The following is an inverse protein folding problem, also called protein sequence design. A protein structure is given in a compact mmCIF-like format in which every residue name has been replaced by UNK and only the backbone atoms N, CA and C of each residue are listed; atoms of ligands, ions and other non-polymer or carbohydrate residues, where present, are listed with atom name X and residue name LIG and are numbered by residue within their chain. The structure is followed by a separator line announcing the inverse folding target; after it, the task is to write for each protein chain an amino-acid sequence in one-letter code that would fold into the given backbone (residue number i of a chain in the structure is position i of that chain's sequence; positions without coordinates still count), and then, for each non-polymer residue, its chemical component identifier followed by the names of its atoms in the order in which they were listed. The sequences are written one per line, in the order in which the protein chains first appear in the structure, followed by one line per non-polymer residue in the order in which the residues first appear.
data_IF_296782266840
#
_entry.id   IF_296782266840
#
_cell.length_a   1.000
_cell.length_b   1.000
_cell.length_c   1.000
_cell.angle_alpha   90.00
_cell.angle_beta   90.00
_cell.angle_gamma   90.00
#
_symmetry.space_group_name_H-M   'P 1'
#
loop_
_entity.id
_entity.type
_entity.pdbx_description
1 polymer ?
#
# COMPACT_ATOMS: atom_id res chain seq x y z
N UNK A 1 0.12 -47.97 -4.60
CA UNK A 1 -0.29 -46.98 -4.53
C UNK A 1 -0.89 -45.97 -5.47
N UNK A 2 -2.47 -45.96 -6.10
CA UNK A 2 -2.36 -45.11 -7.17
C UNK A 2 -2.36 -44.01 -7.60
N UNK A 3 -1.85 -43.62 -9.23
CA UNK A 3 -1.71 -42.78 -9.76
C UNK A 3 -2.52 -41.09 -9.28
N UNK A 4 -3.87 -41.68 -9.47
CA UNK A 4 -4.80 -41.14 -8.92
C UNK A 4 -4.96 -40.26 -7.47
N UNK A 5 -4.20 -41.16 -6.59
CA UNK A 5 -4.23 -40.79 -5.58
C UNK A 5 -3.10 -39.45 -5.64
N UNK A 6 -2.03 -39.59 -5.91
CA UNK A 6 -1.55 -38.58 -6.26
C UNK A 6 -1.61 -37.35 -6.76
N UNK A 7 -2.48 -37.76 -8.12
CA UNK A 7 -3.05 -36.36 -8.88
C UNK A 7 -4.28 -35.89 -7.86
N UNK A 8 -4.54 -36.47 -6.87
CA UNK A 8 -5.62 -35.76 -5.54
C UNK A 8 -4.64 -35.27 -4.72
N UNK A 9 -3.63 -35.17 -4.41
CA UNK A 9 -3.03 -34.63 -3.25
C UNK A 9 -2.30 -33.47 -4.17
N UNK A 10 -1.92 -33.47 -5.41
CA UNK A 10 -1.46 -32.42 -6.06
C UNK A 10 -2.33 -31.59 -6.28
N UNK A 11 -3.95 -31.85 -6.92
CA UNK A 11 -4.54 -30.94 -7.11
C UNK A 11 -4.95 -30.42 -5.19
N UNK A 12 -5.07 -30.87 -4.64
CA UNK A 12 -5.48 -30.24 -3.27
C UNK A 12 -4.12 -29.08 -2.67
N UNK A 13 -2.93 -29.72 -2.96
CA UNK A 13 -1.65 -28.82 -2.99
C UNK A 13 -2.19 -27.52 -3.88
N UNK A 14 -2.02 -27.81 -5.09
CA UNK A 14 -2.12 -26.30 -5.99
C UNK A 14 -3.80 -25.98 -6.01
N UNK A 15 -4.93 -26.49 -5.46
CA UNK A 15 -6.11 -25.35 -4.65
C UNK A 15 -5.65 -24.88 -3.15
N UNK A 16 -4.67 -25.34 -2.38
CA UNK A 16 -3.66 -24.59 -1.60
C UNK A 16 -3.60 -22.91 -1.93
N UNK A 17 -4.18 -22.34 -1.27
CA UNK A 17 -4.18 -20.80 -1.84
C UNK A 17 -2.74 -20.14 -0.88
N UNK A 18 -2.10 -19.62 -1.06
CA UNK A 18 -0.94 -18.87 -0.38
C UNK A 18 -1.23 -19.08 0.88
N UNK A 19 -0.16 -19.06 1.99
CA UNK A 19 -0.49 -19.36 3.89
C UNK A 19 -0.93 -18.15 4.66
N UNK A 20 -2.17 -17.83 5.19
CA UNK A 20 -2.22 -16.40 5.35
C UNK A 20 -0.59 -16.11 6.28
N UNK A 21 -0.50 -15.02 5.49
CA UNK A 21 0.39 -14.07 6.17
C UNK A 21 0.11 -13.47 7.84
N UNK A 22 0.47 -14.02 8.96
CA UNK A 22 0.04 -13.44 9.98
C UNK A 22 1.38 -12.25 10.52
N UNK A 23 1.04 -11.03 10.64
CA UNK A 23 1.40 -10.14 11.06
C UNK A 23 1.08 -9.58 12.60
N UNK A 24 2.12 -9.28 12.96
CA UNK A 24 1.95 -8.75 14.33
C UNK A 24 1.34 -7.00 13.93
N UNK A 25 0.72 -6.80 15.35
CA UNK A 25 0.26 -5.39 15.41
C UNK A 25 1.29 -4.21 14.87
N UNK A 26 2.59 -4.34 15.23
CA UNK A 26 3.46 -2.97 14.62
C UNK A 26 3.80 -3.63 13.01
N UNK A 27 3.73 -4.98 13.00
CA UNK A 27 4.08 -5.22 11.12
C UNK A 27 2.94 -4.55 10.33
N UNK A 28 1.43 -4.72 10.86
CA UNK A 28 0.30 -4.53 10.11
C UNK A 28 0.43 -2.97 9.92
N UNK A 29 0.97 -2.13 10.96
CA UNK A 29 0.78 -0.65 10.84
C UNK A 29 1.96 -0.54 10.42
N UNK A 30 3.32 -1.09 9.98
CA UNK A 30 4.13 -0.50 9.35
C UNK A 30 3.88 -0.81 7.61
N UNK A 31 3.20 -2.00 7.24
CA UNK A 31 2.58 -2.49 6.15
C UNK A 31 1.67 -1.39 5.60
N UNK A 32 0.56 -0.87 6.40
CA UNK A 32 -0.51 -0.22 6.30
C UNK A 32 0.19 1.44 5.76
N UNK A 33 1.67 1.69 6.50
CA UNK A 33 2.04 2.58 6.23
C UNK A 33 2.85 2.58 4.50
N UNK A 34 3.77 1.59 4.44
CA UNK A 34 4.22 1.46 3.02
C UNK A 34 3.30 1.38 2.15
N UNK A 35 1.81 1.16 2.12
CA UNK A 35 0.90 1.11 1.26
C UNK A 35 0.49 2.29 1.36
N UNK A 36 0.14 3.21 2.15
CA UNK A 36 -0.07 4.59 1.40
C UNK A 36 1.03 5.88 1.12
N UNK A 37 2.00 5.20 1.94
CA UNK A 37 3.37 5.74 1.00
C UNK A 37 3.02 5.86 -0.37
N UNK A 38 3.14 4.81 -0.67
CA UNK A 38 2.63 4.23 -2.21
C UNK A 38 1.76 5.20 -2.81
N UNK A 39 0.75 5.53 -2.48
CA UNK A 39 -0.48 5.73 -2.89
C UNK A 39 -0.28 7.49 -2.77
N UNK A 40 0.32 7.49 -1.67
CA UNK A 40 0.91 9.38 -1.94
C UNK A 40 1.63 9.19 -3.26
N UNK A 41 2.43 8.85 -3.58
CA UNK A 41 3.98 8.80 -4.38
C UNK A 41 2.68 8.76 -5.58
N UNK A 42 1.96 8.02 -5.84
CA UNK A 42 1.09 7.82 -6.99
C UNK A 42 0.35 8.89 -7.33
N UNK A 43 -0.48 9.72 -6.20
CA UNK A 43 -0.73 11.12 -6.14
C UNK A 43 0.32 12.14 -7.07
N UNK A 44 1.64 12.01 -6.74
CA UNK A 44 2.45 12.85 -6.58
C UNK A 44 3.14 13.27 -8.13
N UNK A 45 2.82 11.50 -8.64
CA UNK A 45 3.06 11.28 -10.75
C UNK A 45 2.24 12.04 -11.33
N UNK A 46 0.67 11.67 -10.80
CA UNK A 46 -0.24 12.03 -10.95
C UNK A 46 -0.10 13.77 -11.38
N UNK A 47 0.07 14.23 -10.24
CA UNK A 47 0.48 16.20 -10.51
C UNK A 47 1.65 16.18 -11.33
N UNK A 48 2.73 15.73 -11.16
CA UNK A 48 3.90 15.86 -12.27
C UNK A 48 3.28 15.35 -13.56
N UNK A 49 2.91 14.63 -14.18
CA UNK A 49 2.54 14.51 -15.33
C UNK A 49 1.15 15.72 -15.64
N UNK A 50 0.65 15.91 -14.87
CA UNK A 50 -0.53 16.87 -15.38
C UNK A 50 0.22 18.86 -15.55
N UNK A 51 1.27 18.76 -14.72
CA UNK A 51 2.56 19.76 -14.48
C UNK A 51 3.37 19.51 -15.63
N UNK A 52 3.77 18.85 -16.09
CA UNK A 52 4.30 18.43 -17.33
C UNK A 52 3.47 18.57 -18.84
N UNK A 53 2.46 17.66 -18.57
CA UNK A 53 1.75 18.14 -19.81
C UNK A 53 0.90 19.76 -20.60
N UNK A 54 1.00 20.39 -18.90
CA UNK A 54 0.90 21.99 -19.17
C UNK A 54 2.21 22.56 -19.35
N UNK A 55 2.97 22.57 -19.38
CA UNK A 55 4.28 23.03 -19.87
C UNK A 55 4.15 22.69 -21.22
N UNK A 56 3.87 21.44 -21.88
CA UNK A 56 4.30 21.09 -23.67
C UNK A 56 3.32 21.90 -24.38
N UNK A 57 2.30 22.68 -23.93
CA UNK A 57 1.16 22.91 -24.41
C UNK A 57 0.06 22.05 -24.88
N UNK A 58 -0.47 22.03 -26.15
CA UNK A 58 -1.99 21.09 -26.40
C UNK A 58 -1.33 20.16 -26.62
N UNK A 59 -2.05 19.23 -26.14
CA UNK A 59 -1.73 17.64 -26.05
C UNK A 59 -2.54 17.21 -27.17
N UNK A 60 -2.38 15.92 -27.86
CA UNK A 60 -3.25 15.44 -28.89
C UNK A 60 -4.24 14.88 -28.13
N UNK A 61 -5.06 14.92 -29.34
CA UNK A 61 -6.65 14.62 -28.69
C UNK A 61 -6.76 13.38 -27.86
N UNK A 62 -6.45 12.16 -27.80
CA UNK A 62 -6.07 11.29 -27.36
C UNK A 62 -4.93 11.27 -25.89
N UNK A 63 -4.67 12.14 -25.78
CA UNK A 63 -3.86 12.41 -24.56
C UNK A 63 -4.28 13.39 -23.42
N UNK A 64 -5.29 14.31 -24.02
CA UNK A 64 -6.12 15.46 -23.77
C UNK A 64 -7.50 14.25 -23.49
N UNK A 65 -7.94 13.36 -23.47
CA UNK A 65 -8.61 12.53 -22.92
C UNK A 65 -8.57 12.10 -21.93
N UNK A 66 -7.29 11.77 -21.74
CA UNK A 66 -6.89 10.86 -20.71
C UNK A 66 -6.26 11.45 -19.68
N UNK A 67 -5.56 12.46 -19.56
CA UNK A 67 -5.85 13.69 -18.65
C UNK A 67 -6.94 14.33 -18.15
N UNK A 68 -7.97 14.65 -19.26
CA UNK A 68 -8.84 14.87 -18.68
C UNK A 68 -10.02 13.93 -17.74
N UNK A 69 -9.76 12.53 -17.78
CA UNK A 69 -9.95 11.67 -17.26
C UNK A 69 -9.26 11.23 -15.71
N UNK A 70 -7.98 11.70 -16.19
CA UNK A 70 -6.99 11.65 -14.63
C UNK A 70 -7.47 13.07 -13.79
N UNK A 71 -7.28 14.05 -14.41
CA UNK A 71 -7.95 15.04 -13.47
C UNK A 71 -9.46 15.36 -12.82
N UNK A 72 -10.52 14.30 -13.34
CA UNK A 72 -11.81 13.83 -12.80
C UNK A 72 -11.31 12.89 -11.39
N UNK A 73 -10.56 12.11 -11.95
CA UNK A 73 -10.41 10.73 -10.90
C UNK A 73 -9.87 11.09 -9.38
N UNK A 74 -9.03 12.07 -9.51
CA UNK A 74 -7.95 13.00 -8.55
C UNK A 74 -7.98 13.99 -8.20
N UNK A 75 -8.77 14.62 -7.99
CA UNK A 75 -9.61 16.04 -7.07
C UNK A 75 -8.44 16.20 -6.49
N UNK A 76 -7.57 17.50 -6.46
CA UNK A 76 -6.86 18.29 -5.67
C UNK A 76 -5.62 16.62 -4.95
N UNK A 77 -5.10 16.39 -6.30
CA UNK A 77 -4.13 15.49 -5.87
C UNK A 77 -2.86 15.87 -4.57
N UNK A 78 -2.57 17.12 -4.68
CA UNK A 78 -1.51 17.50 -3.82
C UNK A 78 -2.13 17.43 -2.17
N UNK A 79 -3.73 18.18 -1.91
CA UNK A 79 -4.30 17.86 -0.82
C UNK A 79 -4.14 16.57 -0.58
N UNK A 80 -4.51 15.40 -1.41
CA UNK A 80 -4.45 14.63 -0.93
C UNK A 80 -3.04 13.99 -0.48
N UNK A 81 -2.33 13.64 -1.14
CA UNK A 81 -0.69 13.43 -0.68
C UNK A 81 -0.54 14.08 0.46
N UNK A 82 -0.48 15.20 1.10
CA UNK A 82 -0.73 16.01 2.12
C UNK A 82 -1.39 15.19 3.09
N UNK A 83 -2.75 14.73 3.18
CA UNK A 83 -3.27 14.38 3.90
C UNK A 83 -3.05 12.92 4.24
N UNK A 84 -2.75 11.84 2.94
CA UNK A 84 -2.11 10.49 3.16
C UNK A 84 -1.00 10.50 4.02
N UNK A 85 0.15 11.52 3.82
CA UNK A 85 1.24 11.27 4.46
C UNK A 85 1.21 11.79 5.71
N UNK A 86 0.17 12.38 6.30
CA UNK A 86 -0.30 12.76 7.93
C UNK A 86 -0.56 11.74 8.31
N UNK A 87 -1.48 10.68 7.78
CA UNK A 87 -1.98 9.13 8.51
C UNK A 87 -0.75 8.59 8.16
N UNK A 88 0.13 8.63 7.74
CA UNK A 88 1.28 7.92 7.60
C UNK A 88 1.96 8.21 9.17
N UNK A 89 2.53 9.07 9.31
CA UNK A 89 3.23 9.80 10.76
C UNK A 89 2.89 8.87 11.58
N UNK A 90 1.04 9.42 11.45
CA UNK A 90 0.50 8.62 12.66
C UNK A 90 0.49 7.49 13.44
N UNK A 91 0.75 6.65 11.80
CA UNK A 91 0.82 5.26 11.59
C UNK A 91 2.07 4.54 12.14
N UNK A 92 3.09 5.55 11.97
CA UNK A 92 4.65 5.60 12.38
C UNK A 92 4.65 5.71 13.87
N UNK A 93 4.26 6.25 14.03
CA UNK A 93 4.04 6.84 15.58
C UNK A 93 3.69 5.80 16.71
N UNK A 94 1.99 5.13 16.02
CA UNK A 94 1.45 3.66 16.42
C UNK A 94 2.27 2.65 16.73
N UNK A 95 3.79 2.35 15.52
CA UNK A 95 4.53 1.59 15.60
C UNK A 95 5.55 1.46 16.74
N UNK A 96 6.17 2.53 16.77
CA UNK A 96 6.68 3.23 17.98
C UNK A 96 6.29 2.73 19.50
N UNK A 97 4.82 3.28 19.12
CA UNK A 97 4.27 2.98 20.84
C UNK A 97 3.87 1.23 20.73
N UNK A 98 3.57 0.47 19.97
CA UNK A 98 3.42 -0.61 20.15
C UNK A 98 4.81 -1.72 20.13
N UNK A 99 5.98 -1.11 19.39
CA UNK A 99 7.46 -1.73 19.76
C UNK A 99 7.85 -1.67 21.08
N UNK A 100 7.20 -0.34 21.70
CA UNK A 100 7.74 0.18 23.08
C UNK A 100 6.72 -0.70 24.23
N UNK A 101 6.06 -0.69 23.99
CA UNK A 101 4.82 -1.79 24.72
C UNK A 101 5.23 -3.22 24.79
N UNK A 102 5.68 -3.76 23.43
CA UNK A 102 5.77 -5.33 23.61
C UNK A 102 7.03 -5.28 24.19
N UNK A 103 8.13 -4.88 24.25
CA UNK A 103 9.67 -4.19 25.24
C UNK A 103 9.15 -3.87 26.86
N UNK A 104 8.42 -3.86 27.13
CA UNK A 104 7.69 -3.40 28.44
C UNK A 104 7.50 -4.92 29.24
N UNK A 105 6.82 -5.26 28.11
CA UNK A 105 6.16 -6.78 28.19
C UNK A 105 7.04 -7.47 28.63
N UNK A 106 7.77 -7.75 27.48
CA UNK A 106 8.80 -8.70 27.60
C UNK A 106 10.03 -8.59 28.47
N UNK A 107 10.30 -7.15 28.92
CA UNK A 107 11.02 -6.84 30.41
C UNK A 107 10.77 -7.13 31.57
N UNK A 108 9.48 -7.10 31.62
CA UNK A 108 8.54 -7.36 33.01
C UNK A 108 8.46 -8.60 32.79
N UNK A 109 8.76 -9.78 31.99
CA UNK A 109 8.11 -11.50 32.21
C UNK A 109 9.87 -11.77 32.96
N UNK A 110 11.09 -10.71 33.26
CA UNK A 110 12.07 -11.70 33.38
C UNK A 110 12.41 -11.20 35.10
N UNK A 111 11.73 -10.76 35.69
CA UNK A 111 11.83 -11.14 37.15
C UNK A 111 11.24 -11.35 37.88
#
# INVERSE_FOLDING_TARGET
MSDAFQAALKARRDRAGPPPVILSKAEAFEFAASQLDQMAHTLDLACLIDDTMRSLGDPPADIRSTLEALRRETPEPNLQAKAIRAAVADLRELVIQERLQAARIAGAGVR
#
